data_IF_632828444541
#
_entry.id   IF_632828444541
#
_cell.length_a   1.000
_cell.length_b   1.000
_cell.length_c   1.000
_cell.angle_alpha   90.00
_cell.angle_beta   90.00
_cell.angle_gamma   90.00
#
_symmetry.space_group_name_H-M   'P 1'
#
loop_
_entity.id
_entity.type
_entity.pdbx_description
1 polymer ?
#
# COMPACT_ATOMS: atom_id res chain seq x y z
N UNK A 1 23.14 14.30 -5.72
CA UNK A 1 22.06 14.47 -5.90
C UNK A 1 21.60 14.65 -4.37
N UNK A 2 20.93 15.29 -4.14
CA UNK A 2 20.18 15.19 -2.36
C UNK A 2 19.29 14.37 -2.03
N UNK A 3 18.33 15.10 -3.62
CA UNK A 3 16.47 13.35 -3.69
C UNK A 3 16.98 12.64 -4.31
N UNK A 4 16.75 11.33 -4.15
CA UNK A 4 16.92 10.27 -5.32
C UNK A 4 15.64 9.22 -4.46
N UNK A 5 14.81 9.01 -5.52
CA UNK A 5 12.90 8.81 -4.60
C UNK A 5 12.83 7.54 -5.66
N UNK A 6 12.31 6.37 -4.96
CA UNK A 6 11.63 5.93 -6.02
C UNK A 6 9.81 6.10 -5.43
N UNK A 7 8.80 5.84 -6.22
CA UNK A 7 7.50 5.77 -6.06
C UNK A 7 7.06 4.14 -5.94
N UNK A 8 6.07 4.01 -4.97
CA UNK A 8 5.23 2.44 -5.01
C UNK A 8 3.48 2.48 -4.63
N UNK A 9 2.90 2.17 -5.94
CA UNK A 9 1.70 2.32 -6.16
C UNK A 9 0.62 1.14 -5.22
N UNK A 10 0.20 1.41 -3.86
CA UNK A 10 0.22 0.33 -3.22
C UNK A 10 -1.83 0.38 -3.55
N UNK A 11 -2.09 1.44 -4.37
CA UNK A 11 -3.85 1.87 -4.14
C UNK A 11 -4.09 0.59 -5.50
N UNK A 12 -3.85 0.52 -6.68
CA UNK A 12 -3.49 -0.25 -7.59
C UNK A 12 -3.43 -1.56 -7.41
N UNK A 13 -2.40 -1.89 -6.61
CA UNK A 13 -1.91 -3.03 -6.05
C UNK A 13 -1.04 -3.01 -4.76
N UNK A 14 -2.16 -4.03 -3.80
CA UNK A 14 -1.87 -3.67 -2.35
C UNK A 14 -0.86 -4.65 -2.35
N UNK A 15 0.42 -4.76 -1.57
CA UNK A 15 1.94 -5.22 -1.29
C UNK A 15 2.04 -5.10 0.56
N UNK A 16 2.48 -6.46 0.33
CA UNK A 16 2.41 -6.30 2.23
C UNK A 16 3.62 -6.04 2.58
N UNK A 17 3.56 -5.74 4.04
CA UNK A 17 4.58 -5.26 4.77
C UNK A 17 5.82 -5.57 4.39
N UNK A 18 5.94 -7.07 4.14
CA UNK A 18 7.28 -7.65 3.73
C UNK A 18 7.61 -7.15 2.82
N UNK A 19 7.23 -7.11 1.84
CA UNK A 19 7.34 -6.35 0.14
C UNK A 19 7.72 -5.07 0.38
N UNK A 20 7.27 -3.99 1.22
CA UNK A 20 7.29 -2.73 1.19
C UNK A 20 8.69 -2.98 2.01
N UNK A 21 9.31 -4.03 2.91
CA UNK A 21 10.76 -3.76 3.87
C UNK A 21 11.79 -4.50 2.63
N UNK A 22 11.31 -5.08 1.58
CA UNK A 22 12.20 -5.55 0.76
C UNK A 22 12.46 -4.44 -0.65
N UNK A 23 11.62 -3.68 -0.65
CA UNK A 23 11.64 -2.57 -1.36
C UNK A 23 12.62 -1.61 -0.61
N UNK A 24 12.41 -1.11 0.67
CA UNK A 24 13.23 -0.19 1.78
C UNK A 24 14.91 -1.25 1.49
N UNK A 25 14.92 -2.36 1.38
CA UNK A 25 16.62 -2.73 1.62
C UNK A 25 17.49 -2.69 0.12
N UNK A 26 16.22 -2.69 -1.23
CA UNK A 26 16.86 -2.70 -2.04
C UNK A 26 17.28 -1.02 -2.68
N UNK A 27 16.61 0.05 -1.93
CA UNK A 27 16.29 1.50 -2.12
C UNK A 27 17.97 1.79 -1.35
N UNK A 28 17.78 1.27 0.11
CA UNK A 28 19.40 1.89 0.42
C UNK A 28 20.71 0.89 -0.14
N UNK A 29 20.36 -0.34 -1.30
CA UNK A 29 21.45 -0.74 -1.93
C UNK A 29 21.67 0.09 -2.97
N UNK A 30 20.73 0.65 -3.31
CA UNK A 30 20.63 1.35 -4.68
C UNK A 30 21.03 3.14 -4.21
N UNK A 31 21.27 3.49 -2.96
CA UNK A 31 21.44 4.63 -2.07
C UNK A 31 20.47 5.37 -2.38
N UNK A 32 19.45 5.00 -2.69
CA UNK A 32 17.80 6.17 -2.81
C UNK A 32 17.88 6.52 -1.32
N UNK A 33 17.02 7.08 -1.63
CA UNK A 33 16.66 8.24 0.27
C UNK A 33 15.69 8.75 0.27
N UNK A 34 14.15 8.46 -0.71
CA UNK A 34 13.13 8.88 -0.59
C UNK A 34 12.31 7.83 -1.04
N UNK A 35 11.41 7.36 -0.45
CA UNK A 35 10.32 6.72 -0.46
C UNK A 35 9.04 7.27 -0.67
N UNK A 36 8.41 7.54 -2.02
CA UNK A 36 7.47 7.53 -1.91
C UNK A 36 6.00 6.91 -2.02
N UNK A 37 5.86 6.69 -0.90
CA UNK A 37 4.17 5.84 -0.83
C UNK A 37 2.89 6.29 -1.56
N UNK A 38 2.78 6.15 -1.95
CA UNK A 38 1.21 6.17 -2.98
C UNK A 38 0.15 5.49 -2.30
N UNK A 39 -0.55 5.87 -0.87
CA UNK A 39 -1.31 4.87 -0.45
C UNK A 39 -2.67 4.75 -0.33
N UNK A 40 -3.25 6.16 -0.77
CA UNK A 40 -4.59 5.77 -1.60
C UNK A 40 -4.88 6.79 -2.65
N UNK A 41 -5.76 5.85 -3.73
CA UNK A 41 -6.58 6.51 -4.25
C UNK A 41 -7.70 5.68 -4.82
N UNK A 42 -8.34 5.54 -5.74
CA UNK A 42 -9.67 5.35 -6.49
C UNK A 42 -9.68 3.73 -5.98
N UNK A 43 -8.75 2.79 -6.89
CA UNK A 43 -8.82 1.50 -6.48
C UNK A 43 -8.39 1.04 -4.73
N UNK A 44 -7.96 1.89 -3.92
CA UNK A 44 -8.15 1.31 -2.77
C UNK A 44 -7.09 2.32 -1.63
N UNK A 45 -8.00 2.24 -0.58
CA UNK A 45 -7.62 3.35 0.89
C UNK A 45 -6.39 2.24 1.49
N UNK A 46 -5.37 1.89 1.50
CA UNK A 46 -4.16 1.60 2.44
C UNK A 46 -4.54 1.48 4.11
N UNK A 47 -4.47 2.92 4.52
CA UNK A 47 -4.02 3.19 5.95
C UNK A 47 -5.11 3.34 6.20
N UNK A 48 -4.71 2.40 7.65
CA UNK A 48 -5.67 2.30 8.74
C UNK A 48 -5.92 3.77 9.75
N UNK A 49 -7.30 4.21 9.38
CA UNK A 49 -7.40 5.55 10.23
C UNK A 49 -8.82 5.27 11.57
N UNK A 50 -8.06 4.87 13.06
CA UNK A 50 -9.20 4.45 13.67
C UNK A 50 -10.48 5.19 13.68
N UNK A 51 -10.12 6.33 13.82
CA UNK A 51 -11.73 7.19 13.91
C UNK A 51 -12.29 6.94 13.09
N UNK A 52 -12.21 6.54 11.47
CA UNK A 52 -12.84 6.29 10.42
C UNK A 52 -12.56 4.48 9.87
N UNK A 53 -13.06 3.86 10.45
CA UNK A 53 -12.47 2.26 10.35
C UNK A 53 -13.42 2.48 8.65
N UNK A 54 -14.48 2.92 8.33
CA UNK A 54 -15.01 2.26 6.72
C UNK A 54 -13.84 2.85 6.10
N UNK A 55 -12.88 3.56 6.15
CA UNK A 55 -11.77 3.43 5.16
C UNK A 55 -11.38 2.56 5.12
N UNK A 56 -11.03 1.14 5.69
CA UNK A 56 -10.02 0.28 5.64
C UNK A 56 -11.46 -0.82 5.47
N UNK A 57 -12.25 -1.05 6.66
CA UNK A 57 -13.12 -1.66 6.33
C UNK A 57 -13.90 -2.07 4.63
N UNK A 58 -14.42 -1.02 3.88
CA UNK A 58 -15.26 -0.59 3.10
C UNK A 58 -14.09 -0.57 1.52
N UNK A 59 -13.30 0.76 2.34
CA UNK A 59 -12.58 1.61 0.85
C UNK A 59 -11.29 0.66 0.83
N UNK A 60 -10.66 -0.08 1.59
CA UNK A 60 -9.52 -1.11 1.14
C UNK A 60 -9.88 -2.12 0.36
N UNK A 61 -11.26 -2.70 0.22
CA UNK A 61 -11.60 -3.72 -0.55
C UNK A 61 -12.50 -3.53 -2.39
N UNK A 62 -12.19 -3.90 -3.30
CA UNK A 62 -12.85 -4.07 -4.16
C UNK A 62 -13.21 -5.21 -5.17
N UNK A 63 -14.41 -5.48 -6.27
CA UNK A 63 -15.06 -6.17 -6.78
C UNK A 63 -13.52 -6.71 -7.88
N UNK A 64 -13.33 -7.89 -7.70
CA UNK A 64 -11.90 -8.16 -9.07
C UNK A 64 -12.72 -7.81 -10.20
N UNK A 65 -12.23 -6.93 -11.72
CA UNK A 65 -12.99 -6.86 -12.44
C UNK A 65 -12.18 -7.64 -13.70
N UNK A 66 -12.86 -8.67 -14.20
CA UNK A 66 -12.26 -9.40 -15.20
C UNK A 66 -11.51 -8.88 -16.49
N UNK A 67 -10.47 -9.06 -16.75
CA UNK A 67 -10.22 -8.05 -18.21
C UNK A 67 -9.32 -6.22 -17.87
N UNK A 68 -9.99 -6.13 -16.63
CA UNK A 68 -8.84 -4.81 -16.38
C UNK A 68 -7.56 -5.26 -16.25
N UNK A 69 -6.53 -3.66 -16.84
CA UNK A 69 -5.57 -3.80 -17.04
C UNK A 69 -4.74 -4.05 -15.33
N UNK A 70 -5.70 -4.13 -14.01
CA UNK A 70 -4.85 -4.17 -13.35
C UNK A 70 -5.57 -5.50 -12.41
N UNK A 71 -6.18 -6.60 -13.31
CA UNK A 71 -6.73 -7.57 -13.01
C UNK A 71 -5.69 -8.67 -12.47
N UNK A 72 -5.08 -9.08 -11.83
CA UNK A 72 -4.24 -10.25 -11.61
C UNK A 72 -5.37 -11.01 -10.83
N UNK A 73 -5.76 -12.02 -10.85
CA UNK A 73 -6.21 -12.82 -10.43
C UNK A 73 -5.02 -13.51 -8.72
N UNK A 74 -4.73 -12.59 -8.05
CA UNK A 74 -3.66 -12.50 -6.95
C UNK A 74 -4.82 -13.57 -5.78
N UNK A 75 -4.96 -14.46 -5.95
CA UNK A 75 -5.27 -15.36 -4.49
C UNK A 75 -4.85 -14.90 -3.08
N UNK A 76 -3.87 -14.38 -3.47
CA UNK A 76 -2.98 -13.99 -1.92
C UNK A 76 -3.79 -12.82 -1.65
N UNK A 77 -4.54 -11.75 -2.27
CA UNK A 77 -5.16 -10.67 -1.43
C UNK A 77 -6.76 -10.68 -1.63
N UNK A 78 -7.10 -11.35 -2.11
CA UNK A 78 -8.88 -11.73 -2.13
C UNK A 78 -9.66 -12.67 -1.05
N UNK A 79 -10.26 -12.13 -0.87
CA UNK A 79 -11.37 -12.86 0.27
C UNK A 79 -12.26 -12.83 -0.14
N UNK A 80 -13.39 -14.13 -0.10
CA UNK A 80 -15.03 -14.24 -0.11
C UNK A 80 -15.04 -13.21 1.61
N UNK A 81 -16.21 -12.08 1.38
CA UNK A 81 -16.58 -11.46 2.38
C UNK A 81 -18.28 -11.50 1.91
N UNK A 82 -18.89 -12.12 3.15
CA UNK A 82 -20.31 -12.28 3.46
C UNK A 82 -21.19 -12.92 1.85
N UNK A 83 -20.62 -13.73 1.34
CA UNK A 83 -21.54 -14.17 -0.15
C UNK A 83 -21.35 -13.58 -1.36
N UNK A 84 -20.55 -12.38 -1.46
CA UNK A 84 -20.00 -11.58 -2.55
C UNK A 84 -19.07 -12.11 -3.14
N UNK A 85 -18.70 -11.93 -4.62
CA UNK A 85 -17.70 -12.54 -4.94
C UNK A 85 -16.70 -12.06 -4.92
N UNK A 86 -15.66 -12.45 -4.81
CA UNK A 86 -14.17 -12.54 -4.37
C UNK A 86 -13.81 -10.54 -4.54
N UNK A 87 -13.08 -10.49 -3.32
CA UNK A 87 -12.92 -8.87 -3.18
C UNK A 87 -11.41 -9.04 -3.31
N UNK A 88 -10.52 -8.50 -3.54
CA UNK A 88 -9.39 -7.54 -3.47
C UNK A 88 -8.75 -6.29 -2.97
N UNK A 89 -8.12 -6.49 -1.97
CA UNK A 89 -7.63 -5.55 -1.65
C UNK A 89 -6.57 -5.91 -0.11
N UNK A 90 -6.27 -5.05 0.72
CA UNK A 90 -5.72 -4.90 2.17
C UNK A 90 -5.36 -3.98 2.25
N UNK A 91 -4.82 -3.68 3.40
CA UNK A 91 -4.57 -2.18 4.08
C UNK A 91 -3.52 -2.42 5.51
N UNK A 92 -3.24 -1.65 5.72
CA UNK A 92 -1.53 -1.30 6.75
C UNK A 92 -2.46 -0.92 8.11
N UNK A 93 -2.24 -1.20 9.09
CA UNK A 93 -2.57 -1.19 10.53
C UNK A 93 -1.44 0.15 10.90
N UNK A 94 -2.00 1.41 12.10
CA UNK A 94 -1.25 2.26 12.02
C UNK A 94 0.25 1.06 13.01
N UNK A 95 0.09 0.34 13.29
CA UNK A 95 1.36 -0.49 13.96
C UNK A 95 1.97 -1.07 12.85
N UNK A 96 1.52 -1.32 11.71
CA UNK A 96 2.68 -1.84 11.08
C UNK A 96 3.14 -0.60 9.71
N UNK A 97 2.30 0.31 10.03
CA UNK A 97 2.77 1.56 9.30
C UNK A 97 4.42 2.45 10.34
N UNK A 98 3.82 2.27 11.55
CA UNK A 98 4.98 2.87 12.45
C UNK A 98 6.27 1.99 12.38
N UNK A 99 5.87 0.44 11.94
CA UNK A 99 7.17 -0.23 11.75
C UNK A 99 7.94 -0.32 10.51
N UNK A 100 7.46 -0.11 9.39
CA UNK A 100 7.79 0.44 8.36
C UNK A 100 8.28 1.72 8.56
N UNK A 101 7.96 3.21 8.85
CA UNK A 101 8.32 4.09 9.09
C UNK A 101 10.02 3.99 10.04
N UNK A 102 10.22 3.49 11.08
CA UNK A 102 11.40 2.96 11.58
C UNK A 102 12.08 2.06 11.07
N UNK A 103 11.45 1.27 10.27
CA UNK A 103 12.87 0.33 9.29
C UNK A 103 13.08 1.28 7.96
N UNK A 104 12.36 2.06 7.59
CA UNK A 104 13.01 3.29 6.64
C UNK A 104 14.11 4.18 7.30
N UNK A 105 13.51 4.73 8.20
CA UNK A 105 14.29 5.29 8.99
C UNK A 105 15.84 5.02 9.58
N UNK A 106 16.02 3.89 9.96
CA UNK A 106 17.26 2.60 10.31
C UNK A 106 18.06 2.91 8.78
N UNK A 107 17.21 3.18 7.91
CA UNK A 107 18.26 3.09 6.29
C UNK A 107 18.40 4.61 6.09
N UNK A 108 18.31 5.26 6.58
CA UNK A 108 18.04 6.50 6.04
C UNK A 108 17.37 7.04 5.10
N UNK A 109 16.31 6.45 4.77
CA UNK A 109 14.96 6.24 4.04
C UNK A 109 13.67 7.43 4.49
N UNK A 110 13.79 8.47 3.56
CA UNK A 110 12.80 9.59 4.20
C UNK A 110 11.15 8.74 3.33
N UNK A 111 10.12 8.67 3.93
CA UNK A 111 8.86 8.16 3.59
C UNK A 111 8.03 9.51 2.90
N UNK A 112 7.45 9.69 2.49
CA UNK A 112 6.93 10.59 1.71
C UNK A 112 5.03 9.73 1.20
N UNK A 113 4.18 10.38 2.29
CA UNK A 113 3.01 9.22 1.95
C UNK A 113 2.24 10.27 1.13
N UNK A 114 1.34 9.88 -0.10
CA UNK A 114 0.74 10.45 -0.54
C UNK A 114 -0.88 9.32 -0.21
N UNK A 115 -1.63 10.72 -0.43
CA UNK A 115 -3.36 10.18 -0.21
C UNK A 115 -3.63 11.05 -1.13
N UNK A 116 -4.50 10.34 -2.64
CA UNK A 116 -4.96 11.06 -3.25
C UNK A 116 -6.79 11.06 -3.33
N UNK A 117 -7.13 12.54 -2.60
CA UNK A 117 -9.06 12.38 -2.78
C UNK A 117 -9.58 14.02 -3.42
N UNK A 118 -10.29 13.72 -4.45
CA UNK A 118 -11.18 12.55 -4.42
C UNK A 118 -10.37 11.13 -5.59
N UNK A 119 -10.60 10.48 -4.94
CA UNK A 119 -9.62 9.50 -6.31
C UNK A 119 -10.63 8.86 -7.30
#
# INVERSE_FOLDING_TARGET
MTWRGMVMDVSRHFYNVDAIKELLDLMAFYKLNVFHWHIADNEGWRLEIKKYPKLTEVGAWRTEIPGSIFYKKDSTYSKKLNGKPYQYGGFYTQEQVKDIVAYAKFRNITIVPEIDVPG
#
